data_IF_105219583233
#
_entry.id   IF_105219583233
#
_cell.length_a   1.000
_cell.length_b   1.000
_cell.length_c   1.000
_cell.angle_alpha   90.00
_cell.angle_beta   90.00
_cell.angle_gamma   90.00
#
_symmetry.space_group_name_H-M   'P 1'
#
loop_
_entity.id
_entity.type
_entity.pdbx_description
1 polymer ?
#
# COMPACT_ATOMS: atom_id res chain seq x y z
N UNK A 1 10.77 -1.89 -9.63
CA UNK A 1 9.08 -2.87 -9.67
C UNK A 1 9.49 -3.78 -8.61
N UNK A 2 8.33 -3.66 -7.49
CA UNK A 2 8.15 -4.72 -6.88
C UNK A 2 7.29 -6.00 -7.17
N UNK A 3 7.38 -6.81 -6.56
CA UNK A 3 6.37 -8.02 -7.12
C UNK A 3 6.82 -8.82 -5.64
N UNK A 4 4.74 -9.41 -5.90
CA UNK A 4 4.85 -10.65 -4.87
C UNK A 4 4.32 -11.39 -5.18
N UNK A 5 4.62 -12.94 -4.81
CA UNK A 5 4.07 -14.36 -5.44
C UNK A 5 2.42 -14.67 -4.63
N UNK A 6 1.75 -15.28 -5.34
CA UNK A 6 0.80 -15.45 -4.29
C UNK A 6 0.39 -17.33 -4.78
N UNK A 7 0.13 -18.13 -4.20
CA UNK A 7 -0.95 -19.21 -4.58
C UNK A 7 -2.32 -18.95 -4.51
N UNK A 8 -3.37 -18.53 -5.54
CA UNK A 8 -4.54 -18.73 -5.31
C UNK A 8 -5.10 -19.27 -6.21
N UNK A 9 -6.73 -19.87 -6.16
CA UNK A 9 -7.52 -20.41 -6.77
C UNK A 9 -8.52 -19.44 -7.46
N UNK A 10 -8.62 -19.36 -8.96
CA UNK A 10 -9.36 -18.65 -9.69
C UNK A 10 -10.66 -18.92 -9.82
N UNK A 11 -11.62 -17.97 -9.57
CA UNK A 11 -13.24 -18.94 -9.48
C UNK A 11 -13.69 -19.97 -10.71
N UNK A 12 -13.26 -19.92 -11.59
CA UNK A 12 -13.04 -21.04 -12.12
C UNK A 12 -12.24 -22.35 -12.12
N UNK A 13 -11.13 -22.44 -11.73
CA UNK A 13 -10.21 -22.79 -11.39
C UNK A 13 -10.32 -23.99 -10.46
N UNK A 14 -10.25 -25.09 -10.96
CA UNK A 14 -10.24 -26.35 -9.97
C UNK A 14 -9.55 -26.45 -8.89
N UNK A 15 -8.07 -26.08 -9.28
CA UNK A 15 -7.05 -25.99 -8.36
C UNK A 15 -5.64 -24.20 -8.11
N UNK A 16 -5.47 -24.55 -7.05
CA UNK A 16 -4.88 -23.24 -7.09
C UNK A 16 -3.32 -23.13 -7.83
N UNK A 17 -3.33 -21.83 -8.38
CA UNK A 17 -2.30 -21.53 -9.49
C UNK A 17 -1.30 -20.60 -8.35
N UNK A 18 0.01 -20.59 -9.12
CA UNK A 18 0.89 -19.21 -8.45
C UNK A 18 1.23 -18.14 -9.54
N UNK A 19 0.82 -17.43 -9.08
CA UNK A 19 1.01 -15.95 -9.67
C UNK A 19 1.80 -14.98 -9.41
N UNK A 20 2.52 -14.54 -10.17
CA UNK A 20 3.65 -13.19 -9.82
C UNK A 20 3.03 -11.89 -10.14
N UNK A 21 2.53 -11.38 -8.72
CA UNK A 21 1.89 -9.90 -8.90
C UNK A 21 3.04 -8.45 -8.74
N UNK A 22 2.93 -7.76 -9.77
CA UNK A 22 4.02 -6.62 -9.91
C UNK A 22 2.81 -5.39 -9.20
N UNK A 23 3.79 -4.65 -9.09
CA UNK A 23 3.13 -3.41 -8.31
C UNK A 23 4.50 -2.11 -8.71
N UNK A 24 4.22 -1.13 -8.61
CA UNK A 24 4.61 0.09 -9.22
C UNK A 24 4.45 1.32 -8.71
N UNK A 25 4.37 2.44 -8.05
CA UNK A 25 4.20 3.44 -8.71
C UNK A 25 5.00 4.45 -9.05
N UNK A 26 4.67 5.36 -9.91
CA UNK A 26 5.71 6.50 -10.66
C UNK A 26 5.99 7.58 -9.46
N UNK A 27 6.59 8.32 -9.90
CA UNK A 27 7.50 9.54 -9.08
C UNK A 27 6.17 10.21 -8.28
N UNK A 28 5.38 10.70 -9.07
CA UNK A 28 4.24 11.61 -9.65
C UNK A 28 3.00 10.80 -8.16
N UNK A 29 3.03 9.69 -8.66
CA UNK A 29 2.47 8.72 -7.92
C UNK A 29 2.57 8.50 -6.84
N UNK A 30 4.11 8.88 -6.33
CA UNK A 30 4.50 8.49 -4.90
C UNK A 30 4.07 9.61 -3.88
N UNK A 31 4.23 10.99 -4.47
CA UNK A 31 4.00 11.84 -4.05
C UNK A 31 2.77 12.21 -3.61
N UNK A 32 1.43 11.74 -4.77
CA UNK A 32 0.44 12.01 -4.20
C UNK A 32 -0.22 10.85 -3.26
N UNK A 33 0.43 9.76 -3.26
CA UNK A 33 -0.15 8.90 -2.13
C UNK A 33 0.52 9.33 -0.80
N UNK A 34 1.84 9.61 -0.24
CA UNK A 34 2.42 10.22 0.61
C UNK A 34 1.81 11.58 0.94
N UNK A 35 1.10 12.35 0.07
CA UNK A 35 0.10 13.47 0.26
C UNK A 35 -1.09 13.07 0.43
N UNK A 36 -1.81 12.18 0.29
CA UNK A 36 -3.16 11.79 0.79
C UNK A 36 -2.93 11.56 2.48
N UNK A 37 -1.98 10.79 2.34
CA UNK A 37 -1.47 10.32 4.25
C UNK A 37 -0.78 10.98 4.99
N UNK A 38 -0.04 12.40 4.43
CA UNK A 38 0.71 13.53 5.38
C UNK A 38 0.11 13.70 7.25
N UNK A 39 -0.94 13.01 7.64
CA UNK A 39 -1.01 12.79 8.74
C UNK A 39 -0.61 11.61 9.36
N UNK A 40 -0.12 10.59 8.34
CA UNK A 40 0.24 9.68 8.88
C UNK A 40 1.89 9.37 8.86
N UNK A 41 2.17 10.36 10.05
CA UNK A 41 3.92 10.88 10.24
C UNK A 41 4.51 9.29 11.08
N UNK A 42 3.44 8.39 11.30
CA UNK A 42 4.48 7.26 11.53
C UNK A 42 3.26 6.14 11.60
N UNK A 43 3.96 6.08 10.31
CA UNK A 43 3.08 4.44 9.65
C UNK A 43 2.76 3.72 10.22
N UNK A 44 3.70 3.35 11.12
CA UNK A 44 3.67 1.71 11.91
C UNK A 44 2.70 1.88 13.15
N UNK A 45 2.55 3.40 14.01
CA UNK A 45 1.91 3.27 14.18
C UNK A 45 0.18 3.59 14.07
N UNK A 46 0.47 4.27 12.81
CA UNK A 46 -1.32 4.29 12.67
C UNK A 46 -1.31 2.66 12.27
N UNK A 47 -0.80 1.93 11.42
CA UNK A 47 -1.15 0.50 11.23
C UNK A 47 -1.21 -0.05 12.70
N UNK A 48 -0.77 -0.23 13.33
CA UNK A 48 -0.76 -0.69 14.87
C UNK A 48 -2.29 -0.56 15.90
N UNK A 49 -2.33 1.29 15.50
CA UNK A 49 -3.80 1.29 16.16
C UNK A 49 -4.88 0.98 15.49
N UNK A 50 -4.83 1.02 14.15
CA UNK A 50 -6.35 0.15 13.23
C UNK A 50 -6.37 -0.83 13.29
N UNK A 51 -5.06 -1.92 13.61
CA UNK A 51 -5.25 -3.36 13.78
C UNK A 51 -5.92 -3.44 15.05
N UNK A 52 -4.95 -2.79 16.18
CA UNK A 52 -5.68 -2.67 17.79
C UNK A 52 -6.81 -2.33 18.03
N UNK A 53 -7.56 -1.25 17.34
CA UNK A 53 -9.15 -0.82 16.97
C UNK A 53 -9.78 -1.85 15.83
N UNK A 54 -9.62 -2.62 15.47
CA UNK A 54 -10.78 -3.43 14.37
C UNK A 54 -10.76 -2.74 13.54
N UNK A 55 -10.14 -1.70 13.33
CA UNK A 55 -10.56 -0.81 12.02
C UNK A 55 -10.61 -1.42 10.33
N UNK A 56 -11.46 -2.19 10.24
CA UNK A 56 -11.15 -3.23 9.07
C UNK A 56 -11.53 -2.13 7.84
N UNK A 57 -12.51 -1.09 8.02
CA UNK A 57 -13.04 -0.16 7.04
C UNK A 57 -11.67 0.58 6.50
N UNK A 58 -11.09 1.09 7.63
CA UNK A 58 -9.67 2.14 7.32
C UNK A 58 -8.96 1.40 6.94
N UNK A 59 -8.07 0.28 7.55
CA UNK A 59 -7.04 -0.38 6.85
C UNK A 59 -7.43 -1.04 5.07
N UNK A 60 -9.05 -1.23 5.13
CA UNK A 60 -9.52 -1.87 3.54
C UNK A 60 -9.50 -0.94 2.77
N UNK A 61 -9.45 0.27 2.85
CA UNK A 61 -9.16 1.83 2.03
C UNK A 61 -7.95 1.70 1.94
N UNK A 62 -6.91 2.12 2.89
CA UNK A 62 -5.98 2.05 3.05
C UNK A 62 -5.31 1.34 1.56
N UNK A 63 -5.02 -0.41 1.64
CA UNK A 63 -4.61 -1.12 1.18
C UNK A 63 -5.13 -1.08 0.13
N UNK A 64 -6.49 -0.81 -0.25
CA UNK A 64 -6.99 -0.79 -1.64
C UNK A 64 -6.69 0.44 -2.30
N UNK A 65 -6.19 1.82 -1.86
CA UNK A 65 -5.36 2.76 -2.13
C UNK A 65 -3.76 2.57 -2.30
N UNK A 66 -2.90 2.10 -1.67
CA UNK A 66 -1.82 1.69 -2.03
C UNK A 66 -1.37 0.22 -3.00
N UNK A 67 -2.32 -0.58 -2.47
CA UNK A 67 -2.27 -1.71 -3.72
C UNK A 67 -2.74 -1.13 -4.95
N UNK A 68 -4.30 -0.76 -5.20
CA UNK A 68 -4.69 -0.24 -6.44
C UNK A 68 -4.11 0.77 -7.10
N UNK A 69 -3.33 1.46 -6.81
CA UNK A 69 -2.96 2.83 -7.22
C UNK A 69 -1.60 2.23 -7.89
N UNK A 70 -0.59 0.96 -7.59
CA UNK A 70 0.39 0.52 -7.86
C UNK A 70 0.01 -0.39 -8.75
N UNK A 71 -0.83 -1.47 -8.22
CA UNK A 71 -0.99 -2.81 -9.42
C UNK A 71 -0.63 -2.35 -10.72
N UNK A 72 -0.23 -2.94 -11.62
CA UNK A 72 -0.64 -3.10 -13.07
C UNK A 72 -0.06 -4.53 -13.51
N UNK A 73 -0.18 -4.65 -14.94
CA UNK A 73 0.14 -6.26 -15.41
C UNK A 73 1.50 -6.42 -16.37
N UNK A 74 2.13 -6.85 -16.44
CA UNK A 74 3.58 -6.86 -17.35
C UNK A 74 2.94 -8.00 -18.27
N UNK A 75 3.06 -6.89 -19.64
CA UNK A 75 2.67 -7.07 -21.21
C UNK A 75 3.67 -7.17 -22.13
N UNK A 76 4.67 -7.86 -22.22
CA UNK A 76 5.99 -8.73 -22.60
C UNK A 76 6.64 -7.52 -21.84
N UNK A 77 7.69 -6.54 -22.06
CA UNK A 77 8.50 -5.90 -21.75
C UNK A 77 7.93 -4.75 -20.76
N UNK A 78 6.27 -4.36 -21.04
CA UNK A 78 6.02 -3.26 -20.68
C UNK A 78 5.13 -3.86 -19.32
N UNK A 79 4.88 -2.91 -18.44
CA UNK A 79 4.13 -2.58 -17.35
C UNK A 79 2.93 -1.81 -17.59
N UNK A 80 1.59 -1.97 -17.36
CA UNK A 80 0.25 -1.67 -17.95
C UNK A 80 -0.23 -1.19 -16.82
N UNK A 81 -1.17 0.00 -16.85
CA UNK A 81 -1.75 0.29 -15.37
C UNK A 81 -3.09 1.18 -16.18
N UNK A 82 -4.39 0.41 -15.72
CA UNK A 82 -5.27 1.21 -16.09
C UNK A 82 -6.37 1.31 -15.37
N UNK A 83 -7.75 2.15 -15.22
CA UNK A 83 -8.67 2.21 -14.07
C UNK A 83 -8.91 0.54 -14.68
N UNK A 84 -9.16 -0.02 -15.26
CA UNK A 84 -9.55 -1.38 -15.91
C UNK A 84 -9.42 -2.11 -15.14
N UNK A 85 -8.04 -2.32 -15.08
CA UNK A 85 -6.98 -3.19 -14.65
C UNK A 85 -7.08 -3.36 -13.09
N UNK A 86 -7.09 -1.54 -12.38
CA UNK A 86 -7.07 -1.53 -10.95
C UNK A 86 -8.41 -2.46 -10.65
N UNK A 87 -9.65 -2.00 -10.96
CA UNK A 87 -11.17 -2.65 -10.55
C UNK A 87 -11.11 -3.90 -11.17
N UNK A 88 -10.86 -4.42 -11.72
CA UNK A 88 -10.83 -6.17 -11.93
C UNK A 88 -9.75 -6.43 -10.97
N UNK A 89 -9.00 -6.19 -10.75
CA UNK A 89 -7.66 -6.57 -9.76
C UNK A 89 -8.73 -6.13 -8.01
N UNK A 90 -8.89 -5.46 -7.70
CA UNK A 90 -9.28 -5.07 -6.53
C UNK A 90 -10.53 -6.01 -5.87
N UNK A 91 -11.13 -6.85 -7.40
CA UNK A 91 -12.16 -7.56 -7.14
C UNK A 91 -11.88 -9.16 -7.45
N UNK A 92 -10.76 -8.97 -7.44
CA UNK A 92 -10.47 -10.61 -8.13
C UNK A 92 -10.21 -11.41 -6.93
N UNK A 93 -10.10 -12.88 -6.67
CA UNK A 93 -9.71 -13.81 -5.74
C UNK A 93 -8.40 -13.01 -5.35
N UNK A 94 -7.17 -12.94 -6.33
CA UNK A 94 -5.94 -12.91 -6.17
C UNK A 94 -5.57 -11.90 -4.86
N UNK A 95 -6.74 -10.60 -5.04
CA UNK A 95 -6.94 -9.55 -4.27
C UNK A 95 -7.30 -9.87 -2.93
N UNK A 96 -7.87 -10.96 -2.74
CA UNK A 96 -8.40 -11.15 -1.63
C UNK A 96 -8.18 -12.29 -0.90
N UNK A 97 -6.88 -12.89 -1.21
CA UNK A 97 -5.82 -13.65 -0.59
C UNK A 97 -5.28 -12.90 -0.68
N UNK A 98 -4.15 -11.80 -1.61
CA UNK A 98 -3.28 -10.63 -0.62
C UNK A 98 -3.77 -10.03 0.58
N UNK A 99 -4.89 -9.58 0.40
CA UNK A 99 -5.56 -8.73 1.89
C UNK A 99 -5.24 -9.74 3.22
N UNK A 100 -6.25 -11.10 3.01
CA UNK A 100 -5.90 -11.83 3.96
C UNK A 100 -4.68 -12.00 4.46
N UNK A 101 -3.51 -11.85 3.63
CA UNK A 101 -2.31 -11.97 3.76
C UNK A 101 -1.73 -10.81 4.72
N UNK A 102 -1.96 -9.49 3.83
CA UNK A 102 -1.75 -8.53 5.02
C UNK A 102 -2.00 -8.19 6.00
N UNK A 103 -3.38 -8.79 6.72
CA UNK A 103 -4.02 -8.32 7.70
C UNK A 103 -3.09 -9.55 8.24
N UNK A 104 -2.96 -10.68 7.77
CA UNK A 104 -2.22 -11.53 9.36
C UNK A 104 -0.61 -11.33 9.15
N UNK A 105 -0.13 -10.80 8.42
CA UNK A 105 1.21 -10.61 8.58
C UNK A 105 1.55 -9.11 8.40
N UNK A 106 1.86 -8.33 9.67
CA UNK A 106 2.20 -6.71 9.66
C UNK A 106 3.75 -6.73 8.60
N UNK A 107 4.17 -7.79 8.69
CA UNK A 107 5.33 -8.00 8.50
C UNK A 107 5.61 -7.42 6.83
N UNK A 108 4.70 -8.27 6.03
CA UNK A 108 4.56 -8.26 4.92
C UNK A 108 3.77 -7.14 4.34
N UNK A 109 3.16 -6.06 5.27
CA UNK A 109 2.73 -4.60 5.00
C UNK A 109 3.92 -3.61 4.78
N UNK A 110 4.60 -3.92 6.03
CA UNK A 110 6.27 -3.06 5.70
C UNK A 110 7.11 -3.19 4.03
N UNK A 111 6.96 -4.52 3.52
CA UNK A 111 7.60 -5.18 2.56
C UNK A 111 7.01 -4.56 1.81
N UNK A 112 6.07 -4.54 1.69
CA UNK A 112 4.91 -3.93 -0.09
C UNK A 112 4.67 -2.62 0.15
N UNK A 113 4.66 -1.45 1.75
CA UNK A 113 5.37 -0.17 1.84
C UNK A 113 6.43 -0.25 1.45
N UNK A 114 7.50 -0.37 2.14
CA UNK A 114 8.67 -0.31 1.71
C UNK A 114 9.10 -0.21 0.05
N UNK A 115 8.85 -1.66 -0.25
CA UNK A 115 8.80 -1.67 -1.87
C UNK A 115 8.36 -0.86 -3.30
N UNK A 116 7.14 -0.32 -2.41
CA UNK A 116 6.74 0.34 -3.65
C UNK A 116 6.66 2.33 -3.62
N UNK A 117 7.34 2.60 -2.08
CA UNK A 117 7.38 3.95 -1.67
C UNK A 117 8.91 3.44 -1.10
N UNK A 118 10.09 3.58 -2.02
CA UNK A 118 11.57 3.70 -1.24
C UNK A 118 11.87 4.69 -0.32
N UNK A 119 12.53 4.26 0.22
CA UNK A 119 13.55 5.08 1.43
C UNK A 119 13.56 6.29 1.34
N UNK A 120 14.30 6.27 -0.33
CA UNK A 120 14.62 7.40 -0.80
C UNK A 120 13.84 8.78 -1.34
N UNK A 121 12.45 7.98 -1.44
CA UNK A 121 11.79 9.09 -2.10
C UNK A 121 11.28 9.49 -0.72
N UNK A 122 10.62 8.35 0.01
CA UNK A 122 10.26 9.42 1.65
C UNK A 122 10.93 10.36 2.48
N UNK A 123 12.88 9.80 1.90
CA UNK A 123 13.44 10.83 2.71
C UNK A 123 13.37 12.46 1.93
N UNK A 124 13.07 12.27 0.79
CA UNK A 124 12.81 13.55 0.01
C UNK A 124 11.72 14.21 0.47
N UNK A 125 10.85 13.49 0.27
CA UNK A 125 9.46 14.02 0.85
C UNK A 125 9.47 15.08 2.49
N UNK A 126 10.18 13.84 3.70
CA UNK A 126 10.59 14.39 4.54
C UNK A 126 11.23 15.99 4.58
N UNK A 127 11.98 16.33 3.81
CA UNK A 127 12.99 16.98 3.80
C UNK A 127 11.99 18.74 3.13
N UNK A 128 10.98 18.19 2.29
CA UNK A 128 9.99 19.29 1.72
C UNK A 128 9.46 20.05 3.38
N UNK A 129 9.95 21.03 3.30
CA UNK A 129 9.41 22.49 4.68
C UNK A 129 7.95 22.40 4.88
N UNK A 130 7.11 21.98 4.15
CA UNK A 130 6.03 21.52 4.48
C UNK A 130 5.53 20.60 5.34
N UNK A 131 6.29 19.33 4.92
CA UNK A 131 5.65 18.24 5.50
C UNK A 131 6.44 18.49 6.93
N UNK A 132 7.94 18.72 6.85
CA UNK A 132 8.86 19.00 8.19
C UNK A 132 7.79 19.56 9.11
N UNK A 133 6.76 20.81 9.00
CA UNK A 133 5.91 21.62 9.50
C UNK A 133 4.80 21.43 9.59
N UNK A 134 4.31 20.01 9.35
CA UNK A 134 3.58 19.08 9.52
C UNK A 134 3.10 18.21 10.38
N UNK A 135 4.74 17.78 10.36
CA UNK A 135 5.30 16.29 10.88
C UNK A 135 5.56 16.93 12.52
N UNK A 136 5.71 18.14 12.79
CA UNK A 136 6.46 18.83 13.79
C UNK A 136 4.77 18.98 14.68
N UNK A 137 4.08 19.71 13.83
CA UNK A 137 2.67 20.07 14.72
C UNK A 137 1.73 18.86 15.05
N UNK A 138 1.76 17.85 14.36
CA UNK A 138 1.64 16.27 14.69
C UNK A 138 2.09 16.13 16.19
N UNK A 139 3.83 15.90 15.95
CA UNK A 139 4.13 15.41 17.51
C UNK A 139 3.95 16.27 18.58
N UNK A 140 3.74 17.67 18.19
CA UNK A 140 2.86 18.60 19.38
C UNK A 140 1.58 17.99 19.86
N UNK A 141 0.76 17.51 19.06
CA UNK A 141 -0.40 16.92 19.36
C UNK A 141 -0.55 15.66 19.79
N UNK A 142 0.33 15.19 19.44
CA UNK A 142 0.49 13.51 20.36
C UNK A 142 1.14 13.63 21.92
N UNK A 143 1.66 14.72 21.50
CA UNK A 143 2.38 15.32 23.25
C UNK A 143 1.61 15.78 24.29
N UNK A 144 0.89 16.32 23.23
CA UNK A 144 -0.49 17.26 24.59
C UNK A 144 -1.34 16.29 24.79
N UNK A 145 -1.60 15.33 24.01
CA UNK A 145 -2.92 13.96 24.12
C UNK A 145 -2.18 13.08 25.51
N UNK A 146 -0.83 13.04 25.56
CA UNK A 146 -0.13 12.32 26.51
C UNK A 146 -0.55 13.12 27.75
#
# INVERSE_FOLDING_TARGET
MFSHIIRVRGIFDDEPTTKKLYFHMSRREMFDFIKRYDNVTNFEKWLQAAINNEDLYTMMKFFDDLIGTSYGERQGERFVKSEQIKESFLNSPEYEELFDQLMDNPSLVREFYNGILPEKIMKQVQQDPKYKELDDKLKETELNNL
#
